data_IF_669332150360
#
_entry.id   IF_669332150360
#
_cell.length_a   1.000
_cell.length_b   1.000
_cell.length_c   1.000
_cell.angle_alpha   90.00
_cell.angle_beta   90.00
_cell.angle_gamma   90.00
#
_symmetry.space_group_name_H-M   'P 1'
#
loop_
_entity.id
_entity.type
_entity.pdbx_description
1 polymer ?
#
# COMPACT_ATOMS: atom_id res chain seq x y z
N UNK A 1 -8.03 4.15 9.97
CA UNK A 1 -7.50 2.63 10.33
C UNK A 1 -7.51 1.42 9.46
N UNK A 2 -6.37 1.53 9.77
CA UNK A 2 -5.58 0.33 8.71
C UNK A 2 -6.50 -1.40 9.32
N UNK A 3 -7.10 -2.19 8.13
CA UNK A 3 -7.80 -3.34 8.37
C UNK A 3 -7.11 -4.48 7.72
N UNK A 4 -7.07 -5.16 7.97
CA UNK A 4 -6.36 -6.38 7.66
C UNK A 4 -7.84 -7.69 7.15
N UNK A 5 -7.17 -8.28 6.67
CA UNK A 5 -8.54 -9.94 6.35
C UNK A 5 -7.61 -10.90 6.30
N UNK A 6 -7.97 -11.71 7.16
CA UNK A 6 -7.09 -13.42 7.27
C UNK A 6 -6.74 -13.79 5.75
N UNK A 7 -5.11 -14.26 5.64
CA UNK A 7 -4.80 -14.48 4.39
C UNK A 7 -4.03 -13.96 3.70
N UNK A 8 -4.51 -12.33 3.63
CA UNK A 8 -4.04 -11.38 2.34
C UNK A 8 -2.70 -10.86 3.66
N UNK A 9 -1.81 -9.99 2.54
CA UNK A 9 -0.65 -9.49 2.69
C UNK A 9 -1.42 -8.22 3.33
N UNK A 10 -0.70 -7.42 4.52
CA UNK A 10 -0.55 -6.73 4.94
C UNK A 10 0.82 -6.27 5.05
N UNK A 11 1.49 -4.95 5.04
CA UNK A 11 2.92 -4.65 4.96
C UNK A 11 2.97 -3.39 5.51
N UNK A 12 3.93 -2.96 6.77
CA UNK A 12 3.98 -1.41 7.21
C UNK A 12 4.90 -0.54 6.45
N UNK A 13 5.22 0.56 6.47
CA UNK A 13 6.10 0.89 5.81
C UNK A 13 7.13 1.82 7.15
N UNK A 14 8.70 1.06 6.87
CA UNK A 14 9.70 1.64 7.88
C UNK A 14 10.26 2.42 7.20
N UNK A 15 10.88 3.38 8.34
CA UNK A 15 12.08 4.58 8.28
C UNK A 15 12.62 4.45 9.39
N UNK A 16 14.12 5.21 9.05
CA UNK A 16 14.86 5.29 9.72
C UNK A 16 15.27 6.88 10.13
N UNK A 17 14.87 7.19 11.03
CA UNK A 17 15.49 8.68 11.42
C UNK A 17 16.87 8.55 12.57
N UNK A 18 17.75 8.63 11.53
CA UNK A 18 19.23 8.99 12.20
C UNK A 18 19.90 10.25 11.69
N UNK A 19 19.82 11.43 12.34
CA UNK A 19 20.64 12.63 11.65
C UNK A 19 22.04 12.38 12.12
N UNK A 20 22.60 12.03 13.07
CA UNK A 20 23.75 11.80 13.37
C UNK A 20 24.40 10.80 12.20
N UNK A 21 24.23 9.71 12.05
CA UNK A 21 24.56 8.61 11.34
C UNK A 21 23.80 8.52 9.87
N UNK A 22 23.88 9.26 8.59
CA UNK A 22 22.76 9.48 7.51
C UNK A 22 23.19 7.94 6.50
N UNK A 23 24.59 7.65 6.80
CA UNK A 23 24.69 6.91 5.73
C UNK A 23 25.14 5.03 6.31
N UNK A 24 24.73 5.00 7.52
CA UNK A 24 24.79 3.65 8.03
C UNK A 24 24.07 2.65 8.52
N UNK A 25 23.57 1.95 8.00
CA UNK A 25 22.31 1.02 7.53
C UNK A 25 22.47 0.66 9.44
N UNK A 26 20.34 0.21 9.07
CA UNK A 26 20.37 -0.82 10.49
C UNK A 26 19.52 -1.68 9.97
N UNK A 27 20.04 -3.37 10.85
CA UNK A 27 19.38 -4.24 10.20
C UNK A 27 18.12 -4.12 11.10
N UNK A 28 17.00 -4.67 9.64
CA UNK A 28 15.25 -4.33 10.28
C UNK A 28 15.18 -6.29 10.66
N UNK A 29 14.62 -6.65 11.71
CA UNK A 29 13.64 -7.39 12.06
C UNK A 29 12.55 -7.08 12.51
N UNK A 30 11.71 -8.78 12.53
CA UNK A 30 10.16 -8.31 12.71
C UNK A 30 10.08 -9.77 13.36
N UNK A 31 8.90 -9.71 14.16
CA UNK A 31 8.34 -10.91 14.84
C UNK A 31 6.56 -10.31 15.07
N UNK A 32 5.89 -11.63 14.89
CA UNK A 32 4.09 -11.26 15.27
C UNK A 32 3.84 -12.18 15.82
N UNK A 33 2.43 -12.18 16.71
CA UNK A 33 1.85 -12.82 17.13
C UNK A 33 0.24 -12.73 16.40
N UNK A 34 -0.52 -14.00 15.84
CA UNK A 34 -1.69 -13.63 15.33
C UNK A 34 -1.56 -13.10 13.66
N UNK A 35 -0.34 -13.65 13.40
CA UNK A 35 0.19 -13.08 12.00
C UNK A 35 1.63 -13.56 11.93
N UNK A 36 1.88 -13.85 10.76
CA UNK A 36 3.58 -14.75 9.94
C UNK A 36 3.58 -13.60 9.17
N UNK A 37 4.93 -13.43 9.87
CA UNK A 37 5.77 -12.45 8.59
C UNK A 37 6.31 -12.80 7.47
N UNK A 38 5.66 -12.44 6.35
CA UNK A 38 6.39 -13.02 4.96
C UNK A 38 7.28 -12.07 3.92
N UNK A 39 7.11 -11.50 4.88
CA UNK A 39 8.85 -10.39 4.05
C UNK A 39 9.22 -9.63 4.63
N UNK A 40 10.51 -8.50 4.89
CA UNK A 40 11.54 -7.73 5.13
C UNK A 40 12.08 -7.16 4.04
N UNK A 41 11.71 -6.14 3.08
CA UNK A 41 12.51 -5.48 2.56
C UNK A 41 12.74 -3.90 2.25
N UNK A 42 13.73 -3.60 2.11
CA UNK A 42 15.01 -3.88 2.07
C UNK A 42 15.22 -4.72 3.39
N UNK A 43 16.11 -5.69 4.08
CA UNK A 43 16.29 -6.30 5.54
C UNK A 43 17.49 -5.08 6.30
N UNK A 44 18.13 -4.05 5.39
CA UNK A 44 19.07 -3.36 5.97
C UNK A 44 18.16 -1.57 5.47
N UNK A 45 18.12 -0.50 6.36
CA UNK A 45 17.89 0.26 5.48
C UNK A 45 18.80 1.40 6.10
N UNK A 46 19.21 2.26 5.13
CA UNK A 46 19.76 3.71 5.34
C UNK A 46 18.73 4.70 5.57
N UNK A 47 19.39 5.62 6.50
CA UNK A 47 18.53 7.33 6.84
C UNK A 47 18.30 7.46 5.20
N UNK A 48 16.25 7.81 5.04
CA UNK A 48 16.02 8.51 3.27
C UNK A 48 15.92 7.28 2.82
N UNK A 49 15.79 6.33 2.98
CA UNK A 49 15.28 5.12 2.47
C UNK A 49 13.86 4.48 2.91
N UNK A 50 12.93 3.86 2.40
CA UNK A 50 12.08 3.04 2.93
C UNK A 50 11.75 1.58 2.92
N UNK A 51 11.78 0.86 3.73
CA UNK A 51 11.41 -0.23 3.94
C UNK A 51 10.18 -1.01 4.18
N UNK A 52 9.91 -2.28 3.71
CA UNK A 52 8.88 -2.75 4.12
C UNK A 52 8.47 -4.08 4.93
N UNK A 53 7.51 -3.88 5.85
CA UNK A 53 7.44 -5.01 6.95
C UNK A 53 6.28 -5.55 6.92
N UNK A 54 5.95 -7.07 5.87
CA UNK A 54 4.87 -7.34 5.44
C UNK A 54 4.49 -8.90 6.27
N UNK A 55 3.08 -8.84 6.04
CA UNK A 55 2.83 -10.17 6.97
C UNK A 55 1.46 -10.50 7.16
N UNK A 56 1.28 -11.84 6.91
CA UNK A 56 -0.39 -12.57 6.46
C UNK A 56 -0.69 -12.73 7.86
N UNK A 57 -2.05 -11.85 8.27
CA UNK A 57 -3.00 -12.89 9.45
C UNK A 57 -3.28 -13.94 9.31
N UNK A 58 -2.96 -14.69 10.97
CA UNK A 58 -3.64 -15.82 10.93
C UNK A 58 -5.12 -16.23 10.48
N UNK A 59 -5.74 -17.28 9.87
CA UNK A 59 -7.24 -17.42 9.64
C UNK A 59 -7.86 -17.18 11.40
N UNK A 60 -9.11 -16.86 10.54
CA UNK A 60 -9.68 -16.06 11.95
C UNK A 60 -11.36 -16.02 11.50
N UNK A 61 -12.54 -16.43 12.40
CA UNK A 61 -13.70 -16.33 12.27
C UNK A 61 -14.13 -15.53 13.02
N UNK A 62 -13.52 -14.75 14.26
CA UNK A 62 -13.90 -13.09 14.87
C UNK A 62 -13.38 -12.29 14.73
N UNK A 63 -13.43 -11.44 14.48
CA UNK A 63 -12.26 -10.00 14.81
C UNK A 63 -11.45 -10.15 15.93
N UNK A 64 -10.13 -9.76 15.21
CA UNK A 64 -8.81 -10.51 15.99
C UNK A 64 -7.79 -8.80 15.63
N UNK A 65 -7.04 -8.95 16.34
CA UNK A 65 -5.55 -8.11 16.37
C UNK A 65 -4.52 -8.72 15.94
N UNK A 66 -3.97 -8.57 15.56
CA UNK A 66 -2.24 -9.06 15.44
C UNK A 66 -1.24 -7.71 15.62
N UNK A 67 -0.67 -8.59 16.27
CA UNK A 67 0.43 -7.62 17.11
C UNK A 67 1.69 -7.67 16.37
N UNK A 68 2.43 -6.51 15.82
CA UNK A 68 3.50 -6.77 15.03
C UNK A 68 4.39 -6.00 15.52
N UNK A 69 6.08 -6.61 15.92
CA UNK A 69 7.02 -6.01 16.68
C UNK A 69 8.28 -5.82 15.68
N UNK A 70 8.33 -4.38 14.93
CA UNK A 70 9.95 -3.99 13.97
C UNK A 70 10.76 -3.77 14.89
N UNK A 71 12.01 -4.27 14.78
CA UNK A 71 13.20 -3.71 15.83
C UNK A 71 14.28 -3.42 14.74
N UNK A 72 14.80 -2.32 14.81
CA UNK A 72 15.60 -2.05 14.22
C UNK A 72 17.31 -2.16 15.48
N UNK A 73 18.23 -2.46 14.78
CA UNK A 73 19.49 -2.84 15.62
C UNK A 73 20.86 -2.50 14.97
N UNK A 74 21.95 -1.68 15.22
CA UNK A 74 23.24 -0.83 14.64
C UNK A 74 23.69 -1.11 15.85
N UNK A 75 24.87 -1.51 15.38
CA UNK A 75 26.27 -1.25 16.57
C UNK A 75 26.01 -1.72 18.05
N UNK A 76 25.01 -2.40 18.43
CA UNK A 76 24.33 -3.25 19.53
C UNK A 76 23.49 -2.57 20.16
N UNK A 77 23.10 -1.29 19.59
CA UNK A 77 21.88 -0.84 19.67
C UNK A 77 20.79 -1.19 19.27
N UNK A 78 19.42 -1.12 19.94
CA UNK A 78 17.94 -2.30 19.59
C UNK A 78 17.15 -1.29 20.01
N UNK A 79 16.36 -1.12 19.16
CA UNK A 79 15.02 0.01 19.16
C UNK A 79 13.88 -0.94 18.91
N UNK A 80 12.62 -0.97 19.29
CA UNK A 80 11.88 -1.63 18.89
C UNK A 80 10.16 -0.67 19.04
N UNK A 81 9.71 -0.79 17.88
CA UNK A 81 8.03 -0.44 17.83
C UNK A 81 7.09 -1.08 17.66
N UNK A 82 6.04 -1.50 18.18
CA UNK A 82 4.81 -2.38 18.24
C UNK A 82 3.85 -1.58 17.39
N UNK A 83 3.17 -2.71 16.61
CA UNK A 83 2.12 -2.27 15.49
C UNK A 83 1.07 -3.30 16.15
N UNK A 84 -0.74 -2.66 16.19
CA UNK A 84 -1.70 -3.76 16.10
C UNK A 84 -2.08 -3.11 14.42
N UNK A 85 -2.39 -4.58 14.19
CA UNK A 85 -3.08 -4.71 13.17
C UNK A 85 -4.43 -5.59 13.18
N UNK A 86 -5.53 -4.95 13.00
CA UNK A 86 -6.77 -5.23 13.64
C UNK A 86 -7.01 -6.04 12.11
N UNK A 87 -7.84 -7.61 12.28
CA UNK A 87 -8.13 -8.18 11.72
C UNK A 87 -9.54 -8.66 11.49
N UNK A 88 -10.20 -8.55 10.34
CA UNK A 88 -11.87 -8.73 10.36
C UNK A 88 -11.66 -9.91 9.86
N UNK A 89 -13.00 -10.70 9.88
CA UNK A 89 -12.88 -12.12 9.43
C UNK A 89 -13.79 -12.05 8.32
N UNK A 90 -13.10 -11.79 6.97
CA UNK A 90 -14.39 -11.63 5.81
C UNK A 90 -13.37 -12.03 4.75
N UNK A 91 -13.87 -12.08 3.54
CA UNK A 91 -13.15 -12.45 2.14
C UNK A 91 -12.83 -11.12 1.79
N UNK A 92 -11.77 -11.66 0.71
CA UNK A 92 -11.72 -10.49 -0.11
C UNK A 92 -13.15 -10.68 -1.75
N UNK A 93 -13.62 -9.59 -1.21
CA UNK A 93 -14.92 -9.47 -2.32
C UNK A 93 -14.66 -8.61 -3.32
N UNK A 94 -13.74 -7.91 -3.20
CA UNK A 94 -13.53 -6.28 -3.39
C UNK A 94 -12.23 -6.57 -4.58
N UNK A 95 -11.64 -7.37 -5.01
CA UNK A 95 -10.91 -7.66 -6.34
C UNK A 95 -11.19 -7.56 -7.33
N UNK A 96 -12.44 -8.39 -7.54
CA UNK A 96 -13.40 -8.33 -9.02
C UNK A 96 -14.07 -6.60 -9.44
N UNK A 97 -14.65 -6.11 -8.31
CA UNK A 97 -15.16 -4.80 -8.50
C UNK A 97 -13.96 -3.77 -8.61
N UNK A 98 -13.03 -3.66 -7.94
CA UNK A 98 -11.93 -2.85 -8.51
C UNK A 98 -10.75 -3.01 -9.66
N UNK A 99 -10.54 -4.24 -10.41
CA UNK A 99 -9.92 -4.71 -11.77
C UNK A 99 -10.16 -3.75 -12.89
N UNK A 100 -11.74 -3.74 -12.58
CA UNK A 100 -11.71 -2.52 -14.39
C UNK A 100 -11.09 -1.26 -13.88
N UNK A 101 -11.26 -0.46 -13.17
CA UNK A 101 -10.75 0.79 -12.49
C UNK A 101 -9.15 0.58 -12.96
N UNK A 102 -7.96 -0.29 -11.84
CA UNK A 102 -6.90 -0.68 -12.10
C UNK A 102 -6.54 -0.85 -13.74
N UNK A 103 -7.30 -1.69 -14.43
CA UNK A 103 -7.00 -1.75 -15.91
C UNK A 103 -7.15 -0.77 -16.44
N UNK A 104 -7.96 0.30 -16.62
CA UNK A 104 -7.84 1.36 -16.95
C UNK A 104 -7.18 2.08 -16.91
N UNK A 105 -6.94 2.30 -15.48
CA UNK A 105 -5.95 3.44 -14.99
C UNK A 105 -4.29 3.07 -15.44
N UNK A 106 -3.88 2.00 -15.51
CA UNK A 106 -2.96 1.22 -16.09
C UNK A 106 -3.14 1.62 -17.47
N UNK A 107 -3.64 1.21 -18.35
CA UNK A 107 -3.60 1.24 -19.43
C UNK A 107 -3.38 2.58 -20.08
N UNK A 108 -3.90 3.50 -19.17
CA UNK A 108 -4.00 4.89 -19.54
C UNK A 108 -2.54 5.44 -18.86
N UNK A 109 -1.77 5.07 -17.55
CA UNK A 109 -0.65 5.14 -17.72
C UNK A 109 0.41 5.32 -18.46
N UNK A 110 0.35 3.72 -18.85
CA UNK A 110 1.22 3.29 -20.03
C UNK A 110 1.64 4.37 -20.98
N UNK A 111 0.05 4.71 -21.43
CA UNK A 111 0.25 5.83 -22.64
C UNK A 111 0.33 7.45 -22.60
N UNK A 112 0.24 8.07 -21.63
CA UNK A 112 0.16 9.10 -21.15
C UNK A 112 1.15 9.53 -20.17
N UNK A 113 1.79 8.51 -19.26
CA UNK A 113 2.99 8.87 -17.88
C UNK A 113 4.30 6.99 -18.54
N UNK A 114 4.66 7.77 -19.92
CA UNK A 114 5.58 6.08 -19.86
C UNK A 114 6.85 6.93 -19.33
N UNK A 115 7.46 8.23 -18.65
CA UNK A 115 8.29 8.60 -18.23
C UNK A 115 8.12 8.01 -16.47
N UNK A 116 7.29 6.99 -16.22
CA UNK A 116 6.85 6.33 -15.06
C UNK A 116 7.53 4.78 -15.09
N UNK A 117 7.93 4.55 -16.30
CA UNK A 117 8.37 3.08 -16.53
C UNK A 117 7.65 1.89 -16.69
N UNK A 118 6.51 2.28 -16.34
CA UNK A 118 5.13 1.20 -16.31
C UNK A 118 4.77 1.03 -17.66
N UNK A 119 4.61 -0.03 -17.70
CA UNK A 119 4.15 -0.84 -19.10
C UNK A 119 3.64 -2.21 -19.00
N UNK A 120 3.12 -2.60 -20.33
CA UNK A 120 1.96 -3.40 -20.11
C UNK A 120 3.32 -5.31 -19.68
N UNK A 121 4.28 -5.02 -19.91
CA UNK A 121 4.86 -6.04 -18.69
C UNK A 121 5.18 -5.89 -17.13
N UNK A 122 5.07 -4.76 -16.91
CA UNK A 122 4.66 -4.60 -15.31
C UNK A 122 4.04 -5.69 -15.06
N UNK A 123 4.33 -6.46 -13.64
CA UNK A 123 3.77 -7.49 -12.60
C UNK A 123 3.03 -6.49 -11.98
N UNK A 124 2.00 -6.90 -11.72
CA UNK A 124 1.25 -6.39 -10.42
C UNK A 124 0.52 -7.47 -9.32
N UNK A 125 0.74 -7.65 -8.36
CA UNK A 125 0.03 -7.88 -7.03
C UNK A 125 -1.34 -7.75 -6.43
N UNK A 126 -2.43 -8.03 -6.54
CA UNK A 126 -3.28 -7.23 -6.36
C UNK A 126 -2.62 -7.59 -4.70
N UNK A 127 -3.60 -6.34 -3.78
CA UNK A 127 -3.72 -5.82 -2.43
C UNK A 127 -4.69 -5.32 -2.11
N UNK A 128 -5.61 -6.06 -0.83
CA UNK A 128 -6.37 -5.63 -0.06
C UNK A 128 -6.00 -4.23 0.37
N UNK A 129 -7.17 -3.46 0.78
CA UNK A 129 -7.68 -2.14 1.14
C UNK A 129 -8.62 -2.18 1.89
N UNK A 130 -8.71 -1.96 3.10
CA UNK A 130 -10.14 -1.09 3.76
C UNK A 130 -10.90 -0.28 3.07
N UNK A 131 -11.69 -0.39 2.82
CA UNK A 131 -13.14 -0.11 2.34
C UNK A 131 -14.00 0.95 3.28
N UNK A 132 -14.41 1.96 3.17
CA UNK A 132 -15.18 3.13 3.66
C UNK A 132 -16.71 3.02 3.08
N UNK A 133 -17.58 3.09 3.46
CA UNK A 133 -19.24 2.64 3.15
C UNK A 133 -19.15 3.44 1.73
N UNK A 134 -18.74 4.02 1.14
CA UNK A 134 -19.04 5.14 0.30
C UNK A 134 -17.84 5.03 -0.81
N UNK A 135 -16.34 4.55 -0.23
CA UNK A 135 -15.33 4.93 -1.37
C UNK A 135 -15.08 3.59 -1.20
N UNK A 136 -14.44 2.53 -2.14
CA UNK A 136 -13.65 1.43 -1.84
C UNK A 136 -11.99 1.96 -2.33
N UNK A 137 -11.07 0.97 -1.72
CA UNK A 137 -9.93 1.49 -2.25
C UNK A 137 -9.36 -0.15 -2.10
N UNK A 138 -8.58 -0.60 -3.16
CA UNK A 138 -7.67 -0.99 -3.48
C UNK A 138 -6.35 -0.98 -3.88
N UNK A 139 -5.33 -1.94 -3.72
CA UNK A 139 -3.98 -1.37 -3.93
C UNK A 139 -3.58 -2.73 -5.05
N UNK A 140 -2.40 -2.22 -6.26
CA UNK A 140 -1.92 -2.92 -7.36
C UNK A 140 -0.06 -2.98 -6.64
N UNK A 141 0.64 -3.70 -6.55
CA UNK A 141 1.74 -3.43 -6.14
C UNK A 141 2.89 -3.81 -7.50
N UNK A 142 3.56 -3.63 -7.60
CA UNK A 142 4.88 -4.33 -8.86
C UNK A 142 5.97 -3.87 -7.54
N UNK A 143 7.26 -3.97 -7.95
CA UNK A 143 8.87 -4.25 -7.66
C UNK A 143 9.29 -2.61 -7.78
N UNK A 144 8.65 -1.74 -8.57
CA UNK A 144 8.72 0.11 -8.48
C UNK A 144 8.01 0.58 -7.51
N UNK A 145 6.04 0.68 -7.97
CA UNK A 145 5.64 0.94 -7.75
C UNK A 145 4.68 0.41 -6.82
N UNK A 146 3.87 1.32 -5.98
CA UNK A 146 2.53 0.81 -5.57
C UNK A 146 1.58 1.89 -5.73
N UNK A 147 0.38 1.27 -6.35
CA UNK A 147 -0.89 1.98 -6.77
C UNK A 147 -2.12 1.87 -6.16
N UNK A 148 -2.69 2.47 -5.48
CA UNK A 148 -4.37 2.57 -4.62
C UNK A 148 -5.14 3.42 -5.79
N UNK A 149 -6.10 2.23 -5.94
CA UNK A 149 -6.98 2.65 -6.68
C UNK A 149 -8.49 2.96 -5.53
N UNK A 150 -8.79 4.10 -5.87
CA UNK A 150 -10.09 4.55 -4.85
C UNK A 150 -11.22 4.77 -6.05
N UNK A 151 -12.61 4.28 -5.50
CA UNK A 151 -13.32 4.48 -6.49
C UNK A 151 -14.68 4.73 -5.68
N UNK A 152 -15.48 5.84 -6.43
CA UNK A 152 -17.21 6.15 -5.62
C UNK A 152 -18.04 5.21 -5.60
N UNK A 153 -18.27 4.36 -4.44
CA UNK A 153 -19.77 3.35 -4.96
C UNK A 153 -20.68 3.91 -5.64
N UNK A 154 -20.93 4.93 -6.00
CA UNK A 154 -22.23 5.47 -6.38
C UNK A 154 -22.25 5.55 -8.16
N UNK A 155 -23.54 6.06 -8.80
CA UNK A 155 -24.10 6.15 -10.11
C UNK A 155 -23.30 7.79 -10.81
N UNK A 156 -23.51 7.46 -11.96
CA UNK A 156 -23.60 8.68 -12.65
C UNK A 156 -24.18 9.93 -11.95
N UNK A 157 -23.61 11.15 -11.78
CA UNK A 157 -22.54 11.67 -12.29
C UNK A 157 -21.18 11.56 -11.04
N UNK A 158 -21.54 10.95 -10.11
CA UNK A 158 -20.48 10.98 -8.60
C UNK A 158 -20.00 9.37 -8.84
N UNK A 159 -19.88 8.58 -9.80
CA UNK A 159 -18.91 7.55 -10.13
C UNK A 159 -17.70 7.97 -10.43
N UNK A 160 -17.11 8.72 -9.30
CA UNK A 160 -15.12 9.03 -9.85
C UNK A 160 -14.34 7.59 -9.19
N UNK A 161 -13.11 8.24 -9.76
CA UNK A 161 -12.42 6.84 -9.21
C UNK A 161 -11.28 7.59 -9.20
N UNK A 162 -10.13 7.60 -8.59
CA UNK A 162 -8.78 8.20 -8.43
C UNK A 162 -8.01 7.00 -7.79
N UNK A 163 -6.43 7.70 -8.59
CA UNK A 163 -5.20 6.48 -8.25
C UNK A 163 -4.30 7.37 -7.46
N UNK A 164 -3.59 6.94 -6.58
CA UNK A 164 -2.42 7.03 -5.80
C UNK A 164 -1.07 6.64 -5.81
N UNK A 165 -0.20 6.80 -6.73
CA UNK A 165 0.79 6.44 -6.84
C UNK A 165 2.41 6.59 -6.05
N UNK A 166 2.84 5.79 -5.63
CA UNK A 166 3.89 5.83 -4.81
C UNK A 166 5.30 5.33 -5.31
N UNK A 167 6.41 5.96 -5.33
CA UNK A 167 7.12 5.43 -5.82
C UNK A 167 7.88 3.96 -4.53
N UNK A 168 8.51 2.87 -4.41
CA UNK A 168 8.41 1.76 -3.60
C UNK A 168 9.65 2.07 -3.34
N UNK A 169 10.42 2.24 -2.29
CA UNK A 169 11.65 2.12 -1.38
C UNK A 169 12.21 3.57 -0.87
N UNK A 170 11.91 4.49 -1.94
CA UNK A 170 12.10 5.87 -1.93
C UNK A 170 10.80 6.49 -1.18
N UNK A 171 10.09 6.71 -1.58
CA UNK A 171 8.53 7.64 -0.96
C UNK A 171 8.08 7.21 0.28
N UNK A 172 7.68 7.72 1.28
CA UNK A 172 6.63 7.14 2.15
C UNK A 172 5.40 7.74 1.98
N UNK A 173 5.40 8.14 1.21
CA UNK A 173 3.52 8.80 1.22
C UNK A 173 3.38 8.43 -0.38
N UNK A 174 2.30 8.75 -0.99
CA UNK A 174 2.02 9.01 -2.70
C UNK A 174 2.52 10.44 -3.03
N UNK A 175 3.52 10.41 -4.68
CA UNK A 175 3.94 11.51 -4.80
C UNK A 175 3.14 11.73 -5.92
N UNK A 176 2.68 10.96 -6.90
CA UNK A 176 1.84 11.21 -7.53
C UNK A 176 -0.19 11.05 -7.34
N UNK A 177 -0.81 11.52 -7.99
CA UNK A 177 -2.64 11.20 -8.18
C UNK A 177 -3.11 11.56 -9.41
N UNK A 178 -4.41 10.80 -9.18
CA UNK A 178 -4.96 11.35 -10.95
C UNK A 178 -6.15 11.04 -10.34
N UNK A 179 -7.39 11.78 -10.98
CA UNK A 179 -8.88 11.13 -10.93
C UNK A 179 -9.66 11.40 -12.19
N UNK A 180 -10.33 10.72 -11.99
CA UNK A 180 -11.87 11.11 -13.63
C UNK A 180 -12.78 10.95 -12.49
N UNK A 181 -13.37 12.46 -13.04
CA UNK A 181 -14.57 13.24 -12.11
C UNK A 181 -15.72 12.40 -12.44
N UNK A 182 -15.67 11.39 -13.79
CA UNK A 182 -17.22 10.53 -14.02
C UNK A 182 -16.76 9.64 -14.55
N UNK A 183 -16.57 8.00 -14.59
CA UNK A 183 -16.08 7.44 -15.02
C UNK A 183 -17.39 6.62 -16.69
N UNK A 184 -18.79 6.94 -15.84
CA UNK A 184 -19.62 6.82 -17.01
C UNK A 184 -20.22 8.36 -17.75
N UNK A 185 -19.43 9.16 -17.15
CA UNK A 185 -19.51 10.73 -17.95
C UNK A 185 -18.66 10.94 -18.86
N UNK A 186 -17.32 9.80 -18.94
CA UNK A 186 -16.20 9.93 -19.86
C UNK A 186 -15.53 11.15 -19.24
N UNK A 187 -15.78 11.37 -18.48
CA UNK A 187 -14.33 12.55 -18.12
C UNK A 187 -13.15 12.09 -18.13
N UNK A 188 -11.90 12.84 -19.12
CA UNK A 188 -10.53 12.68 -18.98
C UNK A 188 -10.15 12.55 -17.29
N UNK A 189 -9.06 11.70 -17.22
CA UNK A 189 -8.08 11.85 -16.19
C UNK A 189 -7.62 13.22 -16.21
N UNK A 190 -7.16 13.76 -14.66
CA UNK A 190 -6.29 15.03 -14.65
C UNK A 190 -5.92 14.50 -13.33
N UNK A 191 -4.82 15.66 -12.83
CA UNK A 191 -3.71 15.43 -11.83
C UNK A 191 -4.55 16.27 -10.57
N UNK A 192 -4.07 15.72 -9.66
CA UNK A 192 -4.93 16.08 -8.57
C UNK A 192 -3.66 16.20 -7.45
N UNK A 193 -4.27 16.70 -6.05
CA UNK A 193 -2.89 16.62 -5.18
C UNK A 193 -2.94 15.17 -4.69
N UNK A 194 -1.60 14.55 -4.50
CA UNK A 194 -1.36 13.31 -4.07
C UNK A 194 -1.73 13.35 -1.69
N UNK A 195 -2.34 12.65 -1.79
CA UNK A 195 -2.66 12.17 -0.03
C UNK A 195 -1.18 12.58 0.80
N UNK A 196 -1.11 12.93 2.08
CA UNK A 196 0.20 12.84 2.67
C UNK A 196 0.14 11.62 3.29
N UNK A 197 -0.17 10.53 3.21
CA UNK A 197 -0.09 9.62 3.90
C UNK A 197 -0.23 8.29 2.85
N UNK A 198 -0.53 6.99 2.86
CA UNK A 198 -0.78 5.63 1.66
C UNK A 198 -1.72 5.50 2.70
N UNK A 199 -3.33 5.23 2.12
CA UNK A 199 -4.22 3.95 2.67
C UNK A 199 -3.87 2.54 2.53
N UNK A 200 -3.64 2.29 4.01
CA UNK A 200 -3.37 0.13 4.01
C UNK A 200 -3.85 -0.20 5.01
#
# INVERSE_FOLDING_TARGET
MRTAIPGERACFLVTVTDPASPASPVTIAASATGATIQGIEPAELVPGTVGEVCVVPDATSVEATAQVTITATRDGVTMSVERSLPVFPMADERLADARPYFDRWAAWLIAEHPELGITAQTEWTPEFVSTLLVVSHYAWWSDEWEVTVAWHNMVAPHDWTEIHLRHRWTDVAPSLAFRIDSVSGGTEPHSVAPPEVVVR
#
